data_IF_128340418178
#
_entry.id   IF_128340418178
#
_cell.length_a   1.000
_cell.length_b   1.000
_cell.length_c   1.000
_cell.angle_alpha   90.00
_cell.angle_beta   90.00
_cell.angle_gamma   90.00
#
_symmetry.space_group_name_H-M   'P 1'
#
loop_
_entity.id
_entity.type
_entity.pdbx_description
1 polymer ?
#
# COMPACT_ATOMS: atom_id res chain seq x y z
N UNK A 1 -17.79 -22.71 -6.10
CA UNK A 1 -16.46 -21.77 -5.74
C UNK A 1 -17.62 -19.90 -5.57
N UNK A 2 -17.39 -19.71 -4.41
CA UNK A 2 -18.07 -18.05 -4.14
C UNK A 2 -17.30 -17.29 -4.84
N UNK A 3 -17.75 -16.33 -5.61
CA UNK A 3 -16.99 -15.36 -6.80
C UNK A 3 -16.15 -14.39 -5.73
N UNK A 4 -15.20 -14.32 -4.76
CA UNK A 4 -15.08 -13.59 -3.67
C UNK A 4 -14.42 -12.11 -4.44
N UNK A 5 -14.34 -11.98 -5.94
CA UNK A 5 -14.26 -10.73 -6.88
C UNK A 5 -15.71 -9.79 -5.95
N UNK A 6 -16.96 -9.94 -5.81
CA UNK A 6 -17.68 -9.61 -5.38
C UNK A 6 -17.48 -8.59 -4.02
N UNK A 7 -16.76 -9.30 -3.26
CA UNK A 7 -16.36 -8.70 -1.99
C UNK A 7 -15.31 -7.51 -2.46
N UNK A 8 -14.44 -7.69 -3.41
CA UNK A 8 -12.96 -6.31 -3.57
C UNK A 8 -14.05 -5.71 -4.30
N UNK A 9 -14.49 -5.78 -5.61
CA UNK A 9 -15.20 -4.87 -6.28
C UNK A 9 -16.25 -3.82 -5.38
N UNK A 10 -16.86 -4.44 -4.07
CA UNK A 10 -17.76 -3.23 -3.23
C UNK A 10 -16.66 -2.46 -2.36
N UNK A 11 -15.79 -3.15 -1.98
CA UNK A 11 -15.27 -2.55 -0.58
C UNK A 11 -14.17 -1.64 -1.68
N UNK A 12 -13.46 -1.45 -2.72
CA UNK A 12 -12.60 -0.88 -4.29
C UNK A 12 -13.86 0.39 -4.38
N UNK A 13 -15.03 0.52 -4.59
CA UNK A 13 -15.96 1.49 -4.76
C UNK A 13 -16.03 2.26 -3.47
N UNK A 14 -15.73 1.81 -2.12
CA UNK A 14 -15.23 3.04 -0.79
C UNK A 14 -14.29 3.74 -1.36
N UNK A 15 -12.87 3.45 -1.53
CA UNK A 15 -11.52 3.69 -1.44
C UNK A 15 -11.39 4.73 -2.74
N UNK A 16 -12.38 4.07 -4.13
CA UNK A 16 -12.08 4.75 -5.50
C UNK A 16 -13.49 5.14 -5.80
N UNK A 17 -13.64 7.02 -6.22
CA UNK A 17 -14.27 7.90 -6.78
C UNK A 17 -14.01 8.11 -8.14
N UNK A 18 -15.02 7.39 -8.82
CA UNK A 18 -14.73 7.81 -10.45
C UNK A 18 -13.24 6.92 -10.60
N UNK A 19 -12.95 5.99 -10.60
CA UNK A 19 -11.75 5.57 -10.83
C UNK A 19 -10.53 5.98 -10.15
N UNK A 20 -10.68 7.30 -9.71
CA UNK A 20 -9.35 7.72 -9.20
C UNK A 20 -9.59 7.75 -7.62
N UNK A 21 -8.71 7.72 -6.82
CA UNK A 21 -8.25 7.29 -4.85
C UNK A 21 -7.48 8.82 -4.72
N UNK A 22 -7.77 9.56 -3.54
CA UNK A 22 -7.23 10.64 -2.99
C UNK A 22 -7.19 10.36 -1.61
N UNK A 23 -6.15 9.62 -1.12
CA UNK A 23 -5.97 9.07 -0.22
C UNK A 23 -5.11 10.00 0.80
N UNK A 24 -5.31 9.78 1.81
CA UNK A 24 -4.34 11.07 3.11
C UNK A 24 -3.74 9.19 3.98
N UNK A 25 -2.56 9.35 4.54
CA UNK A 25 -1.80 8.65 4.67
C UNK A 25 -1.56 9.13 6.35
N UNK A 26 -1.70 8.49 6.99
CA UNK A 26 -1.84 8.81 8.74
C UNK A 26 -0.93 7.57 9.51
N UNK A 27 -0.26 6.80 8.95
CA UNK A 27 0.09 5.25 9.65
C UNK A 27 1.45 5.64 10.31
N UNK A 28 2.34 7.02 9.05
CA UNK A 28 3.60 7.03 9.29
C UNK A 28 4.18 7.28 11.07
N UNK A 29 3.21 8.02 12.43
CA UNK A 29 3.73 8.00 13.52
C UNK A 29 3.51 6.63 13.65
N UNK A 30 3.65 5.57 13.79
CA UNK A 30 3.89 4.07 13.99
C UNK A 30 5.15 3.68 13.81
N UNK A 31 5.98 4.46 12.86
CA UNK A 31 7.34 4.48 12.32
C UNK A 31 8.70 4.85 13.22
N UNK A 32 7.46 6.30 12.85
CA UNK A 32 8.90 7.56 13.26
C UNK A 32 8.61 8.39 14.59
N UNK A 33 7.20 7.50 15.36
CA UNK A 33 7.29 8.29 16.35
C UNK A 33 6.43 9.13 16.52
N UNK A 34 6.06 10.36 17.44
CA UNK A 34 4.85 11.17 17.13
C UNK A 34 5.56 12.41 15.95
N UNK A 35 4.88 12.61 15.46
CA UNK A 35 5.04 13.85 14.57
C UNK A 35 4.38 14.95 14.67
N UNK A 36 4.94 16.03 14.30
CA UNK A 36 4.14 17.17 14.76
C UNK A 36 2.95 17.71 13.56
N UNK A 37 1.88 17.11 14.09
CA UNK A 37 0.60 17.68 13.04
C UNK A 37 -0.06 16.62 13.06
N UNK A 38 0.19 15.06 13.84
CA UNK A 38 -0.49 14.13 13.68
C UNK A 38 -0.89 13.38 15.33
N UNK A 39 -0.62 14.85 16.16
CA UNK A 39 -1.51 14.02 17.38
C UNK A 39 -2.88 14.05 17.43
N UNK A 40 -3.69 14.77 16.90
CA UNK A 40 -5.03 14.78 16.90
C UNK A 40 -5.29 13.86 15.24
N UNK A 41 -5.49 12.49 15.45
CA UNK A 41 -5.88 11.55 13.98
C UNK A 41 -7.49 12.39 13.61
N UNK A 42 -7.98 12.53 14.97
CA UNK A 42 -9.35 12.89 14.50
C UNK A 42 -10.05 14.14 13.29
N UNK A 43 -9.00 15.44 14.48
CA UNK A 43 -8.98 16.50 13.27
C UNK A 43 -8.59 16.19 11.85
N UNK A 44 -7.51 15.11 11.65
CA UNK A 44 -7.35 15.18 10.32
C UNK A 44 -7.93 14.54 9.92
N UNK A 45 -8.55 13.16 10.07
CA UNK A 45 -9.43 12.68 9.38
C UNK A 45 -11.00 13.53 8.80
N UNK A 46 -11.25 14.33 9.66
CA UNK A 46 -12.45 15.83 9.38
C UNK A 46 -11.58 16.37 8.45
N UNK A 47 -10.81 16.64 8.52
CA UNK A 47 -10.16 17.67 7.54
C UNK A 47 -10.21 16.89 6.01
N UNK A 48 -9.40 15.52 6.31
CA UNK A 48 -9.52 14.83 4.91
C UNK A 48 -10.77 14.44 4.38
N UNK A 49 -11.72 14.53 5.10
CA UNK A 49 -13.00 13.97 4.38
C UNK A 49 -13.45 15.42 3.94
N UNK A 50 -13.63 16.31 4.29
CA UNK A 50 -14.08 17.34 4.17
C UNK A 50 -13.56 18.55 3.21
N UNK A 51 -12.13 18.12 2.75
CA UNK A 51 -11.38 18.16 1.64
C UNK A 51 -11.04 17.46 0.54
N UNK A 52 -11.99 16.25 0.47
CA UNK A 52 -12.42 15.39 -0.40
C UNK A 52 -11.08 14.50 -1.17
N UNK A 53 -10.82 13.99 0.13
CA UNK A 53 -10.27 12.90 0.09
C UNK A 53 -11.21 11.77 -0.23
N UNK A 54 -10.61 10.48 -0.17
CA UNK A 54 -11.41 9.02 -0.81
C UNK A 54 -11.32 8.21 -0.11
N UNK A 55 -10.15 8.32 0.78
CA UNK A 55 -10.04 7.62 1.31
C UNK A 55 -8.76 7.98 2.77
N UNK A 56 -8.79 7.60 3.62
CA UNK A 56 -7.32 7.29 4.70
C UNK A 56 -6.71 5.80 4.92
N UNK A 57 -5.79 6.18 5.39
CA UNK A 57 -4.67 5.43 4.98
C UNK A 57 -3.74 5.07 6.47
N UNK A 58 -4.46 4.13 7.42
CA UNK A 58 -4.25 4.34 8.88
C UNK A 58 -3.77 3.00 9.54
N UNK A 59 -3.48 3.21 11.01
CA UNK A 59 -3.71 1.77 11.49
C UNK A 59 -4.71 1.70 12.69
N UNK A 60 -4.78 0.55 13.16
CA UNK A 60 -6.08 0.36 13.80
C UNK A 60 -6.54 1.17 15.23
N UNK A 61 -5.45 1.50 15.88
CA UNK A 61 -4.94 2.47 16.96
C UNK A 61 -5.39 3.76 16.74
N UNK A 62 -5.33 4.38 15.35
CA UNK A 62 -5.71 5.72 15.12
C UNK A 62 -7.18 5.90 14.75
N UNK A 63 -7.60 4.77 14.08
CA UNK A 63 -8.62 4.34 13.54
C UNK A 63 -9.90 4.61 14.92
N UNK A 64 -9.41 3.54 16.19
CA UNK A 64 -10.69 3.87 16.90
C UNK A 64 -10.58 5.44 17.63
N UNK A 65 -9.41 6.48 17.72
CA UNK A 65 -9.67 7.78 18.19
C UNK A 65 -10.27 8.30 17.19
N UNK A 66 -10.45 8.00 15.64
CA UNK A 66 -11.46 8.98 14.84
C UNK A 66 -12.75 8.74 13.94
N UNK A 67 -13.03 7.26 14.47
CA UNK A 67 -14.09 6.44 14.17
C UNK A 67 -15.36 7.19 13.56
N UNK A 68 -15.41 7.97 14.64
CA UNK A 68 -16.71 9.13 14.19
C UNK A 68 -16.18 9.74 13.27
N UNK A 69 -15.39 10.33 12.76
CA UNK A 69 -15.23 11.64 11.91
C UNK A 69 -14.83 11.18 10.40
N UNK A 70 -14.74 9.64 10.65
CA UNK A 70 -14.68 8.92 9.20
C UNK A 70 -15.62 9.08 8.04
N UNK A 71 -17.14 9.15 8.73
CA UNK A 71 -17.94 9.80 7.79
C UNK A 71 -17.80 8.34 6.15
N UNK A 72 -17.96 9.18 5.37
CA UNK A 72 -18.10 8.54 3.81
C UNK A 72 -16.65 7.96 3.20
N UNK A 73 -15.61 8.34 4.09
CA UNK A 73 -14.33 8.24 3.36
C UNK A 73 -14.27 6.32 3.52
N UNK A 74 -13.28 5.77 2.43
CA UNK A 74 -12.74 4.32 2.47
C UNK A 74 -11.63 4.44 3.97
N UNK A 75 -11.44 2.66 4.24
CA UNK A 75 -11.15 2.67 5.39
C UNK A 75 -9.13 1.94 4.68
N UNK A 76 -8.11 2.33 4.48
CA UNK A 76 -7.30 1.32 4.22
C UNK A 76 -6.59 1.21 5.68
N UNK A 77 -6.67 0.06 5.77
CA UNK A 77 -6.26 -0.49 7.55
C UNK A 77 -4.57 -0.75 6.90
N UNK A 78 -3.76 -0.27 7.85
CA UNK A 78 -2.10 -0.47 7.98
C UNK A 78 -2.39 -1.85 9.28
N UNK A 79 -1.84 -3.32 8.43
CA UNK A 79 -2.18 -4.69 9.13
C UNK A 79 -0.48 -4.86 9.68
N UNK A 80 0.63 -4.14 9.06
CA UNK A 80 1.86 -4.49 9.57
C UNK A 80 2.63 -3.49 10.37
N UNK A 81 3.56 -3.56 11.29
CA UNK A 81 4.71 -2.41 11.51
C UNK A 81 5.75 -3.02 11.28
N UNK A 82 6.99 -2.19 12.12
CA UNK A 82 8.25 -2.27 12.35
C UNK A 82 8.78 -2.23 13.59
N UNK A 83 9.92 -2.71 14.40
CA UNK A 83 10.61 -2.28 15.18
C UNK A 83 10.34 -0.76 15.85
N UNK A 84 10.34 -0.67 17.43
CA UNK A 84 10.86 0.73 17.49
C UNK A 84 12.26 1.28 17.10
N UNK A 85 12.38 2.56 17.20
CA UNK A 85 13.52 2.94 16.64
C UNK A 85 14.75 2.84 17.74
N UNK A 86 14.21 2.07 19.17
CA UNK A 86 14.94 1.95 20.28
C UNK A 86 15.36 0.00 19.99
N UNK A 87 14.46 -0.22 19.23
CA UNK A 87 15.33 -2.24 19.33
C UNK A 87 15.55 -2.65 17.70
N UNK A 88 15.88 -1.34 16.77
CA UNK A 88 17.29 -1.60 15.88
C UNK A 88 16.40 -1.60 14.80
N UNK A 89 17.01 -1.24 12.83
CA UNK A 89 17.01 -1.01 11.97
C UNK A 89 14.97 -1.46 11.45
N UNK A 90 14.57 -0.72 10.72
CA UNK A 90 13.10 -0.74 10.22
C UNK A 90 12.89 -1.71 9.06
N UNK A 91 14.07 -3.12 9.22
CA UNK A 91 14.22 -4.08 8.26
C UNK A 91 13.10 -5.24 8.44
N UNK A 92 12.43 -5.06 9.54
CA UNK A 92 11.70 -6.77 10.03
C UNK A 92 10.22 -5.61 9.83
N UNK A 93 9.54 -6.61 8.99
CA UNK A 93 7.66 -6.06 9.67
C UNK A 93 6.93 -6.77 10.08
N UNK A 94 6.50 -6.79 10.99
CA UNK A 94 5.18 -7.92 11.55
C UNK A 94 3.65 -7.95 11.63
N UNK A 95 3.13 -8.47 11.38
CA UNK A 95 1.45 -8.46 11.18
C UNK A 95 1.32 -7.93 12.93
N UNK A 96 -0.11 -6.94 12.66
CA UNK A 96 -0.29 -6.06 13.85
C UNK A 96 -2.08 -6.89 13.55
N UNK A 97 -2.18 -7.16 12.50
CA UNK A 97 -4.04 -7.90 12.47
C UNK A 97 -4.24 -8.87 11.40
N UNK A 98 -4.54 -10.08 10.70
CA UNK A 98 -4.99 -10.65 9.71
C UNK A 98 -6.06 -10.20 9.05
N UNK A 99 -6.27 -10.57 7.65
CA UNK A 99 -7.01 -9.75 7.21
C UNK A 99 -8.78 -10.14 7.41
N UNK A 100 -9.22 -11.16 8.05
CA UNK A 100 -10.72 -11.11 9.27
C UNK A 100 -10.83 -9.80 9.87
N UNK A 101 -9.67 -10.21 10.85
CA UNK A 101 -9.72 -8.86 12.04
C UNK A 101 -9.89 -7.36 11.53
N UNK A 102 -8.71 -7.58 10.28
CA UNK A 102 -8.94 -5.77 9.89
C UNK A 102 -10.78 -5.36 9.42
N UNK A 103 -11.18 -6.60 8.67
CA UNK A 103 -12.20 -6.96 8.11
C UNK A 103 -13.69 -6.35 9.26
N UNK A 104 -13.12 -6.84 10.09
CA UNK A 104 -14.12 -6.51 11.90
C UNK A 104 -13.99 -5.05 11.76
N UNK A 105 -12.54 -4.70 12.05
CA UNK A 105 -12.34 -3.13 11.99
C UNK A 105 -13.08 -2.34 11.00
N UNK A 106 -13.83 -3.02 9.85
CA UNK A 106 -14.31 -1.73 8.80
C UNK A 106 -13.41 -1.36 8.17
N UNK A 107 -12.30 -2.07 7.93
CA UNK A 107 -11.41 -1.90 6.82
C UNK A 107 -12.11 -2.14 5.39
N UNK A 108 -11.50 -1.50 4.52
CA UNK A 108 -12.12 -1.44 2.85
C UNK A 108 -11.15 -2.14 2.15
N UNK A 109 -9.59 -1.80 2.72
CA UNK A 109 -8.71 -2.33 1.88
C UNK A 109 -7.42 -2.47 2.86
N UNK A 110 -6.72 -3.42 3.01
CA UNK A 110 -5.43 -3.72 3.88
C UNK A 110 -4.07 -3.06 2.61
N UNK A 111 -3.20 -2.45 4.06
CA UNK A 111 -2.06 -2.71 3.37
C UNK A 111 -0.84 -2.66 4.20
N UNK A 112 -0.15 -3.69 3.75
CA UNK A 112 0.96 -4.11 4.39
C UNK A 112 2.62 -3.81 3.44
N UNK A 113 3.53 -3.87 4.28
CA UNK A 113 5.08 -3.72 3.92
C UNK A 113 6.07 -4.69 3.34
N UNK A 114 6.74 -4.38 2.40
CA UNK A 114 7.25 -5.61 1.95
C UNK A 114 8.79 -5.42 1.35
N UNK A 115 9.96 -4.97 2.13
CA UNK A 115 10.92 -4.32 1.99
C UNK A 115 11.88 -5.68 1.36
N UNK A 116 12.53 -5.03 -0.14
CA UNK A 116 13.39 -5.94 -0.76
C UNK A 116 14.75 -5.56 -0.99
N UNK A 117 16.09 -6.35 -1.19
CA UNK A 117 17.77 -5.95 -1.36
C UNK A 117 17.95 -5.54 0.08
N UNK A 118 17.15 -6.05 1.18
CA UNK A 118 17.46 -5.30 2.62
C UNK A 118 18.92 -5.68 2.75
N UNK A 119 19.26 -7.56 2.40
CA UNK A 119 21.23 -7.76 2.71
C UNK A 119 20.77 -8.89 3.73
N UNK A 120 19.60 -9.01 4.10
CA UNK A 120 19.35 -10.66 5.25
C UNK A 120 18.66 -11.26 4.39
N UNK A 121 18.81 -12.27 3.69
CA UNK A 121 18.04 -13.29 3.37
C UNK A 121 16.73 -14.03 4.24
N UNK A 122 17.07 -13.88 5.05
CA UNK A 122 15.91 -14.71 6.38
C UNK A 122 15.10 -13.70 6.80
N UNK A 123 15.30 -12.35 6.71
CA UNK A 123 14.54 -11.11 6.96
C UNK A 123 13.69 -11.07 5.58
N UNK A 124 14.42 -11.08 4.78
CA UNK A 124 13.35 -10.90 3.14
C UNK A 124 12.49 -11.99 2.82
N UNK A 125 13.14 -13.41 3.17
CA UNK A 125 12.46 -14.51 2.88
C UNK A 125 11.13 -14.63 4.13
N UNK A 126 11.33 -13.99 5.14
CA UNK A 126 10.33 -13.82 6.23
C UNK A 126 8.97 -13.02 5.70
N UNK A 127 9.35 -11.56 5.17
CA UNK A 127 8.53 -10.48 4.77
C UNK A 127 7.94 -10.66 3.28
N UNK A 128 8.20 -11.85 2.51
CA UNK A 128 7.69 -12.69 1.48
C UNK A 128 6.49 -13.65 1.80
N UNK A 129 7.31 -14.37 2.55
CA UNK A 129 6.46 -15.50 3.32
C UNK A 129 4.99 -14.55 3.97
N UNK A 130 5.25 -13.42 5.19
CA UNK A 130 3.84 -12.63 5.12
C UNK A 130 3.28 -12.02 4.29
N UNK A 131 3.70 -11.40 3.07
CA UNK A 131 3.11 -11.24 2.21
C UNK A 131 2.14 -12.14 1.48
N UNK A 132 2.95 -13.77 1.19
CA UNK A 132 1.80 -14.91 0.27
C UNK A 132 0.66 -14.99 1.44
N UNK A 133 0.84 -15.08 2.29
CA UNK A 133 -0.16 -15.31 3.62
C UNK A 133 -1.05 -14.41 3.86
N UNK A 134 -1.02 -13.22 3.47
CA UNK A 134 -1.66 -12.24 3.50
C UNK A 134 -2.93 -12.24 1.95
N UNK A 135 -2.15 -12.21 1.22
CA UNK A 135 -2.75 -12.38 -0.22
C UNK A 135 -3.57 -13.56 -0.20
N UNK A 136 -3.46 -14.87 0.42
CA UNK A 136 -4.01 -15.75 0.83
C UNK A 136 -5.11 -15.28 1.73
N UNK A 137 -4.91 -15.10 2.14
CA UNK A 137 -6.25 -14.73 3.48
C UNK A 137 -7.40 -13.49 2.83
N UNK A 138 -6.67 -12.16 2.17
CA UNK A 138 -7.47 -11.61 1.54
C UNK A 138 -8.21 -12.21 0.58
N UNK A 139 -7.68 -12.57 -0.97
CA UNK A 139 -8.59 -13.69 -1.88
C UNK A 139 -9.82 -14.43 -0.62
N UNK A 140 -9.28 -15.15 0.22
CA UNK A 140 -10.35 -16.12 0.65
C UNK A 140 -11.99 -15.80 1.08
N UNK A 141 -11.16 -13.96 1.45
CA UNK A 141 -12.79 -13.36 2.48
C UNK A 141 -12.88 -12.22 1.50
N UNK A 142 -12.37 -12.04 0.01
CA UNK A 142 -12.84 -10.54 -0.72
C UNK A 142 -12.72 -9.42 -0.14
N UNK A 143 -11.15 -9.35 0.31
CA UNK A 143 -10.51 -8.10 1.16
C UNK A 143 -9.53 -7.61 -0.06
N UNK A 144 -9.67 -6.13 -0.57
CA UNK A 144 -8.48 -5.89 -1.25
C UNK A 144 -6.76 -5.35 -0.47
N UNK A 145 -6.45 -6.22 -1.27
CA UNK A 145 -4.60 -5.86 -0.32
C UNK A 145 -3.90 -4.82 -1.42
N UNK A 146 -3.56 -3.83 -0.35
CA UNK A 146 -2.29 -2.87 -1.04
C UNK A 146 -1.00 -3.30 -0.83
N UNK A 147 -0.19 -3.96 -1.36
CA UNK A 147 1.28 -4.14 -1.06
C UNK A 147 2.51 -3.13 -1.26
N UNK A 148 2.51 -2.51 -0.07
CA UNK A 148 4.18 -1.61 -0.06
C UNK A 148 5.74 -2.32 -0.55
N UNK A 149 5.50 -2.54 -1.52
CA UNK A 149 7.08 -3.42 -1.82
C UNK A 149 7.89 -2.04 -2.42
N UNK A 150 8.84 -1.82 -1.72
CA UNK A 150 10.00 -1.25 -0.86
C UNK A 150 10.91 -2.08 -1.83
N UNK A 151 11.74 -1.82 -2.56
CA UNK A 151 13.21 -1.96 -2.48
C UNK A 151 13.39 -1.28 -1.88
N UNK A 152 14.72 -1.42 -0.93
CA UNK A 152 15.93 -0.82 -0.51
C UNK A 152 16.91 0.10 -0.88
N UNK A 153 18.05 -0.75 -1.33
CA UNK A 153 19.46 -0.76 -1.94
C UNK A 153 19.76 -2.22 -1.98
N UNK A 154 20.55 -2.43 -3.55
CA UNK A 154 20.97 -4.08 -3.55
C UNK A 154 21.95 -3.87 -2.65
N UNK A 155 21.82 -5.34 -2.29
CA UNK A 155 22.92 -6.09 -1.28
C UNK A 155 24.11 -6.17 -1.98
N UNK A 156 24.40 -6.32 -3.03
CA UNK A 156 25.03 -6.82 -4.24
C UNK A 156 25.81 -5.91 -4.38
N UNK A 157 25.48 -4.34 -4.43
CA UNK A 157 26.24 -3.23 -4.33
C UNK A 157 26.07 -2.15 -2.73
N UNK A 158 26.94 -2.12 -1.86
CA UNK A 158 27.24 -1.28 -0.75
C UNK A 158 26.84 -0.36 -1.31
N UNK A 159 27.45 0.04 -2.27
CA UNK A 159 27.80 1.97 -3.02
C UNK A 159 26.53 2.21 -3.11
N UNK A 160 25.51 1.51 -3.79
CA UNK A 160 24.39 2.01 -4.15
C UNK A 160 23.47 2.79 -2.69
N UNK A 161 22.90 4.09 -3.06
CA UNK A 161 22.75 4.37 -2.58
C UNK A 161 21.07 4.95 -2.22
N UNK A 162 20.87 4.37 -3.51
CA UNK A 162 19.22 4.71 -3.83
C UNK A 162 18.87 3.31 -4.57
N UNK A 163 17.45 2.54 -4.81
CA UNK A 163 16.76 2.02 -5.88
C UNK A 163 17.04 2.47 -7.23
N UNK A 164 17.79 1.27 -8.29
CA UNK A 164 17.76 1.39 -9.42
C UNK A 164 16.29 1.54 -10.31
N UNK A 165 15.90 2.00 -11.35
CA UNK A 165 14.82 1.39 -12.65
C UNK A 165 14.53 -0.24 -12.47
N UNK A 166 15.98 -0.79 -12.44
CA UNK A 166 15.65 -2.75 -12.50
C UNK A 166 15.20 -2.86 -10.93
N UNK A 167 15.64 -2.46 -9.88
CA UNK A 167 15.17 -2.93 -8.63
C UNK A 167 13.44 -2.52 -8.43
N UNK A 168 13.06 -1.40 -8.93
CA UNK A 168 11.58 -1.10 -9.25
C UNK A 168 10.83 -1.91 -10.46
N UNK A 169 11.43 -2.25 -10.91
CA UNK A 169 10.70 -3.40 -12.36
C UNK A 169 10.50 -5.09 -11.58
N UNK A 170 11.59 -5.04 -10.88
CA UNK A 170 11.49 -6.58 -9.80
C UNK A 170 10.21 -6.26 -8.65
N UNK A 171 10.20 -5.13 -7.82
CA UNK A 171 9.55 -4.90 -6.66
C UNK A 171 7.81 -5.46 -7.47
N UNK A 172 8.03 -4.65 -8.62
CA UNK A 172 6.22 -4.73 -9.68
C UNK A 172 5.90 -6.08 -9.89
N UNK A 173 7.23 -6.81 -10.44
CA UNK A 173 7.08 -7.80 -10.47
C UNK A 173 6.50 -9.18 -9.76
N UNK A 174 7.29 -8.87 -8.82
CA UNK A 174 7.11 -9.51 -7.43
C UNK A 174 5.51 -9.42 -6.96
N UNK A 175 5.15 -7.51 -7.17
CA UNK A 175 3.81 -7.90 -6.44
C UNK A 175 2.90 -8.34 -7.92
N UNK A 176 3.13 -8.61 -8.25
CA UNK A 176 2.21 -8.74 -9.08
C UNK A 176 2.09 -10.66 -9.07
N UNK A 177 3.28 -11.46 -9.05
CA UNK A 177 2.98 -12.39 -8.54
C UNK A 177 2.65 -13.06 -7.52
N UNK A 178 2.89 -12.25 -6.40
CA UNK A 178 2.18 -12.55 -5.39
C UNK A 178 0.46 -12.09 -4.94
N UNK A 179 0.03 -11.73 -6.39
CA UNK A 179 -1.37 -11.49 -5.99
C UNK A 179 -1.56 -10.42 -5.28
N UNK A 180 -1.08 -9.47 -4.80
CA UNK A 180 -1.72 -7.82 -4.40
C UNK A 180 -1.99 -7.47 -6.10
N UNK A 181 -2.50 -6.26 -5.88
CA UNK A 181 -3.07 -5.55 -7.72
C UNK A 181 -3.72 -6.60 -8.28
N UNK A 182 -4.22 -7.39 -8.24
CA UNK A 182 -4.95 -8.06 -8.70
C UNK A 182 -6.10 -7.20 -9.05
N UNK A 183 -6.78 -6.68 -10.36
CA UNK A 183 -7.22 -5.94 -10.73
C UNK A 183 -7.11 -4.42 -10.84
N UNK A 184 -6.21 -4.23 -11.00
CA UNK A 184 -5.39 -2.44 -11.34
C UNK A 184 -4.35 -1.90 -12.06
N UNK A 185 -3.60 -2.84 -12.55
CA UNK A 185 -3.19 -2.74 -14.05
C UNK A 185 -3.60 -3.06 -15.17
N UNK A 186 -3.25 -1.86 -16.08
CA UNK A 186 -4.14 -1.92 -17.21
C UNK A 186 -3.08 -3.02 -17.38
N UNK A 187 -3.68 -4.20 -18.46
CA UNK A 187 -2.88 -5.64 -19.85
C UNK A 187 -1.53 -4.51 -19.98
N UNK A 188 -0.62 -4.76 -19.24
CA UNK A 188 0.85 -4.06 -19.92
C UNK A 188 0.96 -5.38 -21.64
N UNK A 189 0.68 -4.87 -22.33
CA UNK A 189 1.38 -4.94 -23.58
C UNK A 189 3.47 -4.77 -23.48
N UNK A 190 3.79 -5.59 -23.44
CA UNK A 190 5.07 -5.58 -23.03
C UNK A 190 5.44 -4.78 -24.65
N UNK A 191 5.93 -3.89 -24.80
CA UNK A 191 7.02 -3.02 -26.08
C UNK A 191 7.91 -1.80 -25.03
N UNK A 192 9.17 -3.36 -25.12
CA UNK A 192 10.50 -2.61 -24.91
C UNK A 192 10.74 -2.17 -25.74
N UNK A 193 10.58 -0.26 -26.55
CA UNK A 193 11.50 -0.28 -27.22
C UNK A 193 11.18 1.89 -27.19
N UNK A 194 12.34 2.42 -27.14
CA UNK A 194 12.75 3.46 -27.10
C UNK A 194 12.01 4.41 -27.29
N UNK A 195 12.77 5.91 -26.60
CA UNK A 195 12.48 7.26 -26.30
C UNK A 195 12.87 7.90 -28.17
N UNK A 196 11.60 8.44 -28.14
CA UNK A 196 11.49 10.21 -28.43
C UNK A 196 10.23 10.07 -30.31
N UNK A 197 9.79 11.22 -29.47
CA UNK A 197 8.96 11.78 -30.07
C UNK A 197 7.08 12.32 -29.89
N UNK A 198 6.42 13.43 -30.47
CA UNK A 198 5.11 13.36 -29.61
C UNK A 198 3.94 13.59 -30.83
N UNK A 199 2.83 13.15 -30.02
CA UNK A 199 1.73 13.40 -30.32
C UNK A 199 1.24 12.56 -31.51
N UNK A 200 0.06 11.86 -31.53
CA UNK A 200 -1.20 11.92 -32.45
C UNK A 200 -2.74 11.40 -31.36
N UNK A 201 -3.73 12.01 -31.36
CA UNK A 201 -4.41 11.63 -30.43
C UNK A 201 -5.24 10.36 -30.57
N UNK A 202 -5.57 9.93 -29.13
CA UNK A 202 -6.55 8.61 -29.50
C UNK A 202 -7.62 9.23 -28.27
N UNK A 203 -8.45 9.75 -28.60
CA UNK A 203 -9.44 9.71 -27.32
C UNK A 203 -10.62 8.43 -27.30
N UNK A 204 -10.28 7.75 -26.96
CA UNK A 204 -10.93 6.63 -26.29
C UNK A 204 -10.14 6.08 -25.32
N UNK A 205 -9.70 5.55 -23.99
CA UNK A 205 -9.61 4.51 -23.60
C UNK A 205 -9.13 5.14 -21.61
N UNK A 206 -10.78 4.83 -21.19
CA UNK A 206 -10.83 4.81 -19.98
C UNK A 206 -10.17 4.01 -18.90
N UNK A 207 -9.04 3.81 -18.90
CA UNK A 207 -7.65 2.88 -17.99
C UNK A 207 -7.78 3.65 -16.88
N UNK A 208 -8.11 3.08 -15.25
CA UNK A 208 -8.15 3.58 -14.38
C UNK A 208 -6.09 3.76 -14.00
N UNK A 209 -5.93 5.35 -14.35
CA UNK A 209 -4.42 5.51 -13.95
C UNK A 209 -3.96 5.45 -12.20
N UNK A 210 -3.36 4.02 -12.14
CA UNK A 210 -2.97 4.30 -10.88
C UNK A 210 -1.69 4.94 -10.70
N UNK A 211 -1.35 5.73 -8.86
CA UNK A 211 -0.58 6.08 -8.49
C UNK A 211 0.19 5.09 -7.74
N UNK A 212 1.31 4.20 -8.19
CA UNK A 212 1.49 2.97 -7.14
C UNK A 212 2.34 4.45 -6.28
N UNK A 213 1.82 4.08 -4.96
CA UNK A 213 2.27 4.90 -4.06
C UNK A 213 3.81 4.77 -3.55
N UNK A 214 4.64 4.88 -4.43
CA UNK A 214 6.07 5.03 -4.15
C UNK A 214 6.39 6.03 -3.67
N UNK A 215 5.88 5.87 -2.45
CA UNK A 215 6.58 6.96 -1.13
C UNK A 215 7.73 7.26 -1.43
N UNK A 216 8.48 8.07 -2.24
CA UNK A 216 10.54 8.21 -2.03
C UNK A 216 10.13 8.89 -0.23
N UNK A 217 10.69 8.04 0.21
CA UNK A 217 10.66 9.04 1.73
C UNK A 217 12.73 9.77 1.57
N UNK A 218 12.55 10.77 0.90
CA UNK A 218 13.22 11.86 0.75
C UNK A 218 13.91 12.46 2.90
N UNK A 219 14.47 11.66 2.67
CA UNK A 219 15.05 11.71 3.81
C UNK A 219 16.22 13.68 3.95
N UNK A 220 15.62 14.77 4.10
CA UNK A 220 16.48 15.65 4.56
C UNK A 220 17.15 15.25 5.96
#
# INVERSE_FOLDING_TARGET
MIATSMGKRLRMRRVFRNGKALVLPMDHPIYFGPQPGTEDPARLVALARDHGATAVLMTAGALRTAVDCVGDLGIILRIDTTLSHMGGPDTIMHLLHNAEEAAALGADMVVLNCYLGIGDCQIESALLTKLATVAAECERIGMPLCGEIIPRVSYKDPAQKMPTSADLAMAIRLGLEYGFLHGLLPRQSARADHVDQPDSGDCCNNHPRFILLATLAGHH
#
